data_IF_635987614721
#
_entry.id   IF_635987614721
#
_cell.length_a   1.000
_cell.length_b   1.000
_cell.length_c   1.000
_cell.angle_alpha   90.00
_cell.angle_beta   90.00
_cell.angle_gamma   90.00
#
_symmetry.space_group_name_H-M   'P 1'
#
loop_
_entity.id
_entity.type
_entity.pdbx_description
1 polymer ?
#
# COMPACT_ATOMS: atom_id res chain seq x y z
N UNK A 1 -10.88 -9.94 4.15
CA UNK A 1 -9.98 -10.66 3.29
C UNK A 1 -10.07 -9.26 2.14
N UNK A 2 -9.10 -9.28 1.86
CA UNK A 2 -9.01 -8.51 0.31
C UNK A 2 -8.65 -10.05 -1.01
N UNK A 3 -9.17 -10.10 -2.02
CA UNK A 3 -8.59 -10.88 -2.71
C UNK A 3 -8.69 -10.46 -4.19
N UNK A 4 -7.48 -10.80 -4.78
CA UNK A 4 -7.28 -10.16 -6.37
C UNK A 4 -7.97 -9.20 -7.14
N UNK A 5 -9.54 -9.89 -7.17
CA UNK A 5 -10.73 -9.31 -7.71
C UNK A 5 -11.38 -8.41 -7.37
N UNK A 6 -10.95 -8.11 -5.47
CA UNK A 6 -11.56 -7.05 -4.69
C UNK A 6 -10.67 -5.97 -5.19
N UNK A 7 -9.12 -5.76 -5.06
CA UNK A 7 -8.14 -5.18 -5.25
C UNK A 7 -8.45 -4.32 -6.77
N UNK A 8 -8.56 -5.50 -7.46
CA UNK A 8 -8.71 -4.96 -8.93
C UNK A 8 -9.97 -3.48 -8.75
N UNK A 9 -10.95 -4.22 -7.70
CA UNK A 9 -11.84 -3.41 -8.07
C UNK A 9 -11.92 -2.03 -7.39
N UNK A 10 -11.02 -2.43 -6.16
CA UNK A 10 -10.70 -1.14 -5.26
C UNK A 10 -9.85 -0.18 -6.43
N UNK A 11 -9.12 -0.72 -7.39
CA UNK A 11 -7.72 0.10 -7.73
C UNK A 11 -8.59 0.98 -8.94
N UNK A 12 -9.59 0.06 -9.31
CA UNK A 12 -10.44 0.44 -10.58
C UNK A 12 -11.17 1.21 -10.70
N UNK A 13 -11.80 1.70 -9.07
CA UNK A 13 -12.48 3.03 -8.71
C UNK A 13 -11.86 4.34 -8.77
N UNK A 14 -10.23 3.78 -8.33
CA UNK A 14 -9.56 5.06 -8.73
C UNK A 14 -9.52 5.82 -9.92
N UNK A 15 -8.42 4.91 -10.63
CA UNK A 15 -8.62 4.61 -11.82
C UNK A 15 -9.34 5.62 -12.74
N UNK A 16 -10.87 5.19 -12.83
CA UNK A 16 -11.74 5.65 -13.22
C UNK A 16 -12.56 6.86 -13.19
N UNK A 17 -11.76 7.13 -12.01
CA UNK A 17 -11.70 9.02 -11.36
C UNK A 17 -10.70 9.75 -11.97
N UNK A 18 -9.58 9.39 -12.44
CA UNK A 18 -8.29 9.68 -12.30
C UNK A 18 -7.63 10.21 -11.65
N UNK A 19 -7.75 9.46 -10.55
CA UNK A 19 -6.77 9.33 -9.23
C UNK A 19 -6.14 8.29 -9.54
N UNK A 20 -4.49 8.79 -9.09
CA UNK A 20 -3.29 7.82 -9.16
C UNK A 20 -3.43 7.16 -7.63
N UNK A 21 -3.36 6.09 -7.53
CA UNK A 21 -2.81 5.01 -6.35
C UNK A 21 -1.59 4.37 -6.55
N UNK A 22 -1.35 4.74 -5.44
CA UNK A 22 0.34 3.82 -4.86
C UNK A 22 0.15 2.54 -3.49
N UNK A 23 0.29 1.65 -4.42
CA UNK A 23 0.04 0.21 -3.62
C UNK A 23 1.12 0.12 -2.31
N UNK A 24 1.27 -0.07 -1.14
CA UNK A 24 1.98 -0.49 0.05
C UNK A 24 1.47 -1.72 0.42
N UNK A 25 2.40 -2.45 1.80
CA UNK A 25 1.72 -3.19 2.12
C UNK A 25 2.27 -4.58 1.71
N UNK A 26 1.10 -5.79 1.84
CA UNK A 26 1.07 -6.86 1.21
C UNK A 26 0.66 -6.81 -0.09
N UNK A 27 -0.18 -5.77 -0.69
CA UNK A 27 -0.30 -5.90 -2.21
C UNK A 27 0.46 -5.05 -2.91
N UNK A 28 0.79 -3.99 -2.30
CA UNK A 28 2.24 -3.48 -2.85
C UNK A 28 3.28 -4.74 -3.16
N UNK A 29 3.71 -5.32 -1.89
CA UNK A 29 4.38 -6.79 -2.17
C UNK A 29 4.15 -7.23 -3.69
N UNK A 30 2.71 -8.01 -3.69
CA UNK A 30 2.49 -9.16 -4.39
C UNK A 30 2.65 -8.66 -5.99
N UNK A 31 1.71 -7.24 -5.76
CA UNK A 31 2.13 -6.07 -7.02
C UNK A 31 3.06 -6.46 -8.13
N UNK A 32 4.04 -6.31 -6.74
CA UNK A 32 6.27 -5.70 -7.33
C UNK A 32 6.07 -7.38 -7.88
N UNK A 33 5.50 -8.82 -7.46
CA UNK A 33 6.06 -9.98 -7.47
C UNK A 33 5.17 -10.15 -8.99
N UNK A 34 3.96 -9.55 -9.29
CA UNK A 34 3.04 -9.99 -10.27
C UNK A 34 2.32 -11.08 -10.00
N UNK A 35 2.07 -11.36 -8.52
CA UNK A 35 1.18 -12.63 -8.29
C UNK A 35 0.81 -12.67 -6.83
N UNK A 36 -0.58 -12.99 -6.49
CA UNK A 36 -0.63 -12.89 -5.27
C UNK A 36 0.19 -14.35 -4.26
N UNK A 37 1.17 -13.90 -3.09
CA UNK A 37 1.68 -14.52 -2.54
C UNK A 37 1.34 -15.08 -1.63
N UNK A 38 0.25 -14.77 -0.37
CA UNK A 38 -0.54 -14.69 0.25
C UNK A 38 -2.08 -14.18 0.38
N UNK A 39 -2.50 -14.67 1.44
CA UNK A 39 -4.32 -14.02 1.75
C UNK A 39 -3.90 -12.66 2.62
N UNK A 40 -4.44 -11.81 2.27
CA UNK A 40 -4.75 -10.03 2.40
C UNK A 40 -5.99 -10.00 3.41
N UNK A 41 -5.83 -8.81 4.48
CA UNK A 41 -6.62 -8.87 5.58
C UNK A 41 -7.21 -7.06 4.75
N UNK A 42 -6.80 -6.46 3.92
CA UNK A 42 -7.03 -5.24 3.83
C UNK A 42 -5.90 -4.80 2.44
N UNK A 43 -6.22 -3.85 1.91
CA UNK A 43 -5.01 -3.08 1.02
C UNK A 43 -4.87 -1.62 1.07
N UNK A 44 -3.60 -1.51 1.23
CA UNK A 44 -3.04 -0.13 2.17
C UNK A 44 -2.68 0.69 0.88
N UNK A 45 -3.14 1.25 0.30
CA UNK A 45 -2.82 2.84 -0.69
C UNK A 45 -2.36 4.19 -0.07
N UNK A 46 -1.94 4.52 -0.78
CA UNK A 46 -1.43 5.89 -0.76
C UNK A 46 -2.20 6.75 -2.00
N UNK A 47 -2.28 8.03 -1.51
CA UNK A 47 -3.09 8.73 -2.62
C UNK A 47 -2.73 10.31 -2.28
N UNK A 48 -1.88 10.96 -3.16
CA UNK A 48 -1.57 12.49 -3.27
C UNK A 48 -2.47 13.45 -2.15
N UNK A 49 -2.49 14.21 -1.70
CA UNK A 49 -2.80 15.42 -0.57
C UNK A 49 -4.15 15.99 -1.48
N UNK A 50 -3.73 16.54 -3.16
CA UNK A 50 -4.43 17.15 -3.88
C UNK A 50 -5.90 16.04 -4.25
N UNK A 51 -5.97 15.09 -4.42
CA UNK A 51 -7.34 14.00 -4.83
C UNK A 51 -7.75 12.80 -3.46
N UNK A 52 -6.97 13.17 -3.01
CA UNK A 52 -7.10 12.50 -1.27
C UNK A 52 -8.51 12.34 -0.48
N UNK A 53 -8.97 13.68 -0.75
CA UNK A 53 -10.77 13.88 -0.53
C UNK A 53 -11.55 13.32 -1.74
N UNK A 54 -10.89 13.34 -3.22
CA UNK A 54 -11.97 12.99 -4.28
C UNK A 54 -11.52 11.45 -4.21
N UNK A 55 -10.81 10.96 -3.94
CA UNK A 55 -10.61 9.54 -3.17
C UNK A 55 -11.44 8.99 -2.25
N UNK A 56 -11.98 9.31 -1.30
CA UNK A 56 -12.35 9.40 -0.18
C UNK A 56 -13.91 9.56 -1.08
N UNK A 57 -14.73 10.41 -1.36
CA UNK A 57 -15.67 10.73 -1.83
C UNK A 57 -15.75 9.09 -2.77
N UNK A 58 -14.93 9.01 -3.96
CA UNK A 58 -14.91 7.53 -4.78
C UNK A 58 -15.65 6.49 -3.64
N UNK A 59 -14.98 5.62 -2.72
CA UNK A 59 -15.08 4.70 -1.96
C UNK A 59 -16.36 5.06 -1.25
N UNK A 60 -16.66 6.32 -0.38
CA UNK A 60 -18.38 6.41 -0.17
C UNK A 60 -19.14 6.15 -0.67
N UNK A 61 -19.12 6.41 -1.98
CA UNK A 61 -19.80 5.74 -3.32
C UNK A 61 -19.80 4.18 -3.38
N UNK A 62 -18.98 3.88 -2.95
CA UNK A 62 -18.72 2.07 -3.77
C UNK A 62 -19.45 1.53 -2.09
N UNK A 63 -20.30 2.53 -1.13
CA UNK A 63 -20.41 1.54 0.28
C UNK A 63 -19.37 1.44 1.06
N UNK A 64 -17.92 1.77 0.86
CA UNK A 64 -17.33 2.37 2.28
C UNK A 64 -17.64 3.12 3.05
N UNK A 65 -17.45 2.71 4.07
CA UNK A 65 -17.70 3.18 5.50
C UNK A 65 -16.29 3.32 6.62
N UNK A 66 -16.03 4.99 6.77
CA UNK A 66 -15.18 4.71 8.02
C UNK A 66 -14.82 4.29 8.98
N UNK A 67 -13.71 3.97 9.42
CA UNK A 67 -13.90 3.12 10.39
C UNK A 67 -12.62 3.66 11.69
N UNK A 68 -12.98 4.75 12.42
CA UNK A 68 -12.43 4.76 13.72
C UNK A 68 -11.44 3.91 14.69
N UNK A 69 -9.94 4.47 14.59
CA UNK A 69 -9.17 3.42 15.48
C UNK A 69 -8.29 4.46 16.39
N UNK A 70 -7.30 3.54 16.77
CA UNK A 70 -6.75 4.49 17.93
C UNK A 70 -5.27 5.41 16.86
N UNK A 71 -4.72 4.99 15.90
CA UNK A 71 -3.97 5.26 14.62
C UNK A 71 -4.63 6.06 13.35
N UNK A 72 -5.92 6.87 13.36
CA UNK A 72 -6.46 7.15 13.00
C UNK A 72 -6.02 8.85 12.93
N UNK A 73 -5.03 9.43 11.80
CA UNK A 73 -5.41 10.70 11.80
C UNK A 73 -5.82 11.23 10.24
N UNK A 74 -5.92 13.02 9.97
CA UNK A 74 -6.13 13.24 9.03
C UNK A 74 -5.32 12.71 7.75
N UNK A 75 -4.45 12.19 7.84
CA UNK A 75 -3.96 11.76 7.03
C UNK A 75 -3.83 10.10 6.74
N UNK A 76 -4.43 9.71 8.06
CA UNK A 76 -4.19 7.90 7.81
C UNK A 76 -5.37 7.28 7.83
N UNK A 77 -6.49 6.77 7.44
CA UNK A 77 -7.54 6.96 7.79
C UNK A 77 -8.18 5.04 6.95
N UNK A 78 -9.14 4.77 7.46
CA UNK A 78 -9.35 2.96 7.44
C UNK A 78 -10.93 2.73 7.39
N UNK A 79 -11.05 2.37 6.08
CA UNK A 79 -12.78 2.26 5.31
C UNK A 79 -12.79 0.41 5.48
N UNK A 80 -14.01 0.77 5.17
CA UNK A 80 -14.66 -0.82 5.21
C UNK A 80 -16.08 -0.91 4.46
N UNK A 81 -16.35 -1.98 3.89
CA UNK A 81 -17.65 -1.71 3.47
C UNK A 81 -18.41 -3.19 3.69
N UNK A 82 -19.56 -3.62 3.19
CA UNK A 82 -20.41 -4.30 3.78
C UNK A 82 -19.91 -6.05 3.72
N UNK A 83 -19.18 -5.92 2.46
CA UNK A 83 -18.23 -7.30 1.96
C UNK A 83 -17.27 -7.79 2.97
N UNK A 84 -17.33 -6.80 3.86
CA UNK A 84 -15.63 -6.86 4.83
C UNK A 84 -14.18 -6.64 4.00
N UNK A 85 -14.33 -5.82 3.04
CA UNK A 85 -12.80 -5.30 2.37
C UNK A 85 -12.43 -4.09 3.31
N UNK A 86 -11.28 -3.98 3.49
CA UNK A 86 -10.82 -3.26 4.01
C UNK A 86 -9.85 -2.17 3.45
N UNK A 87 -9.71 -0.82 2.97
CA UNK A 87 -8.86 0.05 2.19
C UNK A 87 -8.48 0.73 3.84
N UNK A 88 -6.82 0.75 3.95
CA UNK A 88 -5.96 1.18 5.14
C UNK A 88 -5.20 2.59 4.02
N UNK A 89 -5.98 3.73 4.08
CA UNK A 89 -5.79 4.72 2.82
C UNK A 89 -5.26 5.51 3.84
N UNK A 90 -3.80 6.24 3.35
CA UNK A 90 -3.06 6.91 3.14
C UNK A 90 -2.91 8.11 2.55
N UNK A 91 -2.42 9.43 3.25
CA UNK A 91 -2.08 10.52 2.55
C UNK A 91 -0.79 11.25 2.27
N UNK A 92 -0.84 11.30 1.01
CA UNK A 92 0.85 12.00 1.23
C UNK A 92 1.14 13.21 0.03
N UNK A 93 2.51 13.83 -0.04
CA UNK A 93 2.36 15.01 -0.73
C UNK A 93 4.02 15.04 -1.16
N UNK A 94 4.21 15.02 -2.37
CA UNK A 94 5.35 15.20 -3.47
C UNK A 94 5.79 16.86 -3.08
N UNK A 95 7.25 16.84 -2.84
CA UNK A 95 7.89 18.12 -2.35
C UNK A 95 9.12 18.21 -3.39
N UNK A 96 9.70 19.42 -3.06
CA UNK A 96 10.94 19.75 -3.61
C UNK A 96 12.06 18.27 -3.37
N UNK A 97 12.04 17.87 -1.56
CA UNK A 97 12.79 17.90 -0.87
C UNK A 97 12.37 15.92 -0.81
N UNK A 98 11.60 15.42 -1.28
CA UNK A 98 11.19 14.26 -1.47
C UNK A 98 9.57 14.10 -1.36
N UNK A 99 8.86 13.11 -0.72
CA UNK A 99 7.86 12.48 -0.49
C UNK A 99 7.40 12.71 1.05
N UNK A 100 6.41 13.55 1.60
CA UNK A 100 6.13 13.99 3.02
C UNK A 100 5.07 13.17 2.90
N UNK A 101 5.11 12.41 4.29
CA UNK A 101 4.00 11.28 5.18
C UNK A 101 4.14 11.65 6.46
N UNK A 102 3.00 11.64 7.29
CA UNK A 102 2.98 12.10 8.67
C UNK A 102 4.35 12.91 8.85
N UNK A 103 4.85 13.71 8.48
CA UNK A 103 5.76 14.50 9.03
C UNK A 103 7.02 14.49 8.80
N UNK A 104 7.56 13.00 7.80
CA UNK A 104 8.68 12.26 7.88
C UNK A 104 8.63 12.79 6.11
N UNK A 105 9.72 12.21 5.92
CA UNK A 105 10.46 12.83 4.55
C UNK A 105 10.69 11.33 3.87
N UNK A 106 10.34 10.89 2.92
CA UNK A 106 11.27 9.88 2.47
C UNK A 106 11.61 10.39 1.17
N UNK A 107 12.37 9.60 0.34
CA UNK A 107 13.06 9.69 -0.98
C UNK A 107 11.64 10.05 -1.68
N UNK A 108 12.35 10.27 -3.21
CA UNK A 108 11.51 10.90 -4.18
C UNK A 108 11.26 9.09 -5.24
N UNK A 109 11.93 8.57 -5.15
CA UNK A 109 12.04 7.13 -5.96
C UNK A 109 11.25 6.60 -4.74
N UNK A 110 10.79 6.39 -3.31
CA UNK A 110 9.76 5.66 -2.97
C UNK A 110 8.55 4.83 -3.92
N UNK A 111 7.67 6.19 -4.60
CA UNK A 111 7.08 5.86 -5.35
C UNK A 111 7.30 5.77 -7.08
N UNK A 112 8.31 5.24 -7.06
CA UNK A 112 8.50 4.86 -8.34
C UNK A 112 8.46 3.19 -8.81
N UNK A 113 7.88 2.37 -7.48
CA UNK A 113 7.54 0.63 -7.90
C UNK A 113 5.94 0.80 -9.33
N UNK A 114 6.50 0.04 -9.94
CA UNK A 114 5.94 -0.64 -11.26
C UNK A 114 5.28 -2.06 -10.96
N UNK A 115 4.37 -2.23 -10.66
CA UNK A 115 3.74 -3.47 -10.76
C UNK A 115 2.26 -4.31 -11.19
N UNK A 116 2.12 -5.03 -10.81
CA UNK A 116 0.84 -5.57 -11.51
C UNK A 116 -0.25 -6.13 -10.67
N UNK A 117 -1.53 -6.01 -10.31
CA UNK A 117 -2.60 -7.13 -9.77
C UNK A 117 -3.47 -7.07 -10.59
N UNK A 118 -3.76 -8.61 -11.01
CA UNK A 118 -4.23 -8.97 -11.96
C UNK A 118 -3.63 -8.58 -13.29
N UNK A 119 -5.01 -7.97 -14.00
CA UNK A 119 -4.40 -7.88 -15.30
C UNK A 119 -4.05 -6.17 -15.15
N UNK A 120 -4.09 -5.22 -13.94
CA UNK A 120 -4.08 -3.98 -14.06
C UNK A 120 -2.76 -3.79 -13.64
N UNK A 121 -2.24 -2.77 -14.33
CA UNK A 121 -0.34 -1.84 -14.25
C UNK A 121 -0.57 -1.17 -13.48
N UNK A 122 -0.35 -1.49 -12.02
CA UNK A 122 -0.15 -0.43 -10.77
C UNK A 122 0.96 0.39 -10.56
N UNK A 123 1.03 1.52 -9.93
CA UNK A 123 2.15 2.30 -9.26
C UNK A 123 1.86 1.56 -7.89
N UNK A 124 3.34 1.85 -7.23
CA UNK A 124 3.59 1.05 -5.64
C UNK A 124 4.92 1.89 -5.27
N UNK A 125 5.03 1.33 -4.40
CA UNK A 125 6.45 1.51 -3.13
C UNK A 125 7.02 0.46 -4.09
N UNK A 126 8.29 0.99 -4.25
CA UNK A 126 9.84 0.41 -4.82
C UNK A 126 10.51 -0.50 -3.97
N UNK A 127 11.00 -1.80 -4.75
CA UNK A 127 11.27 -3.16 -3.80
C UNK A 127 11.93 -2.63 -2.46
N UNK A 128 12.88 -1.91 -2.47
CA UNK A 128 13.98 -1.52 -1.69
C UNK A 128 13.18 -0.44 -0.31
N UNK A 129 12.36 0.14 -1.28
CA UNK A 129 11.33 1.32 0.13
C UNK A 129 10.73 0.08 0.61
N UNK A 130 9.94 -0.94 -0.29
CA UNK A 130 9.30 -1.57 0.65
C UNK A 130 9.59 -2.50 1.83
N UNK A 131 10.69 -2.97 1.24
CA UNK A 131 12.15 -3.76 2.51
C UNK A 131 12.64 -2.36 3.68
N UNK A 132 12.52 -1.64 3.14
CA UNK A 132 13.05 -0.56 4.50
C UNK A 132 11.63 0.07 5.09
N UNK A 133 10.42 -0.13 5.11
CA UNK A 133 9.29 0.47 5.37
C UNK A 133 8.89 -0.89 6.77
N UNK A 134 9.49 -2.08 6.54
CA UNK A 134 9.11 -3.10 7.20
C UNK A 134 10.42 -3.34 8.63
N UNK A 135 11.27 -2.07 8.33
CA UNK A 135 12.31 -2.23 9.63
C UNK A 135 11.48 -1.68 10.81
N UNK A 136 12.30 -1.93 11.97
CA UNK A 136 12.36 -0.87 13.09
C UNK A 136 10.59 -1.60 14.01
N UNK A 137 10.12 -2.35 13.61
CA UNK A 137 9.22 -2.65 14.63
C UNK A 137 8.99 -4.48 15.08
N UNK A 138 8.80 -5.31 15.68
CA UNK A 138 8.49 -6.53 15.97
C UNK A 138 7.42 -6.95 14.58
N UNK A 139 8.11 -7.81 14.06
CA UNK A 139 7.64 -8.52 12.50
C UNK A 139 7.11 -9.86 12.92
N UNK A 140 6.02 -9.98 12.39
CA UNK A 140 5.09 -11.05 12.01
C UNK A 140 5.76 -12.33 10.96
N UNK A 141 4.31 -13.02 10.96
CA UNK A 141 5.20 -14.41 9.55
C UNK A 141 4.71 -13.76 8.84
N UNK A 142 3.80 -12.89 8.16
CA UNK A 142 3.72 -12.12 7.04
C UNK A 142 4.91 -11.06 6.85
N UNK A 143 5.57 -10.27 7.34
CA UNK A 143 6.64 -9.44 7.24
C UNK A 143 7.78 -10.55 6.82
N UNK A 144 7.75 -11.18 7.54
CA UNK A 144 8.90 -12.20 7.05
C UNK A 144 8.85 -12.84 6.12
N UNK A 145 7.92 -12.92 5.31
CA UNK A 145 7.47 -13.98 4.04
C UNK A 145 7.80 -12.50 3.00
N UNK A 146 7.12 -11.69 3.24
CA UNK A 146 6.90 -10.31 2.05
C UNK A 146 8.30 -9.59 1.84
N UNK A 147 9.14 -9.27 3.51
CA UNK A 147 10.42 -9.17 2.86
C UNK A 147 11.69 -10.04 2.31
N UNK A 148 11.44 -11.10 2.45
CA UNK A 148 12.11 -12.39 2.32
C UNK A 148 11.74 -12.66 0.76
N UNK A 149 10.48 -12.71 0.43
CA UNK A 149 10.22 -12.67 -0.84
C UNK A 149 10.70 -11.73 -1.99
N UNK A 150 11.00 -10.28 -1.48
CA UNK A 150 11.13 -9.17 -2.08
C UNK A 150 12.84 -9.01 -2.23
N UNK A 151 13.33 -9.74 -1.10
CA UNK A 151 15.12 -9.65 -1.25
C UNK A 151 15.48 -10.52 -2.30
N UNK A 152 14.73 -11.59 -2.25
CA UNK A 152 15.17 -12.62 -2.65
C UNK A 152 14.62 -11.89 -5.00
N UNK A 153 13.15 -11.67 -5.05
CA UNK A 153 13.15 -11.58 -6.55
C UNK A 153 13.91 -10.30 -6.59
N UNK A 154 14.25 -9.49 -6.31
CA UNK A 154 15.33 -7.87 -6.36
C UNK A 154 16.19 -8.06 -6.35
N UNK A 155 17.05 -9.16 -5.52
CA UNK A 155 18.41 -9.12 -5.02
C UNK A 155 18.72 -8.04 -4.19
N UNK A 156 17.85 -8.03 -3.18
CA UNK A 156 18.54 -6.98 -2.20
C UNK A 156 18.62 -7.42 -1.10
N UNK A 157 19.58 -7.26 -0.12
CA UNK A 157 20.14 -7.53 0.84
C UNK A 157 19.33 -7.81 2.26
N UNK A 158 19.05 -9.22 2.35
CA UNK A 158 18.35 -9.18 3.79
C UNK A 158 18.58 -8.47 4.97
N UNK A 159 17.95 -7.58 5.43
CA UNK A 159 18.14 -6.51 6.32
C UNK A 159 18.38 -7.76 7.79
N UNK A 160 19.47 -7.48 8.71
CA UNK A 160 20.10 -7.91 9.83
C UNK A 160 18.73 -8.60 10.83
N UNK A 161 17.67 -7.59 10.71
CA UNK A 161 16.34 -8.30 11.64
C UNK A 161 15.72 -9.02 10.98
N UNK A 162 15.87 -9.43 10.00
CA UNK A 162 15.08 -10.54 9.39
C UNK A 162 16.03 -12.03 9.20
N UNK A 163 17.63 -11.70 9.37
CA UNK A 163 18.34 -12.99 9.29
C UNK A 163 17.69 -13.86 10.63
N UNK A 164 18.14 -15.04 10.82
CA UNK A 164 17.66 -16.20 11.24
C UNK A 164 19.04 -15.98 12.82
N UNK A 165 18.44 -15.98 13.66
CA UNK A 165 19.29 -15.97 15.29
C UNK A 165 20.04 -16.97 15.25
#
# INVERSE_FOLDING_TARGET
MVRTEDACGIIKCALQNDIKVYLDGGWGVDALLGRESRIHNDIDLFVELKHYRDYIHVIKQHGFREMTTDYTTDGHTIWKDDKQRIIDLHCFEFTNDGIVYEGDIFPSETFSGIGKVGDITVSCIDPLSQVMVHLGYEHDENDMHDVMLLCETFQIAVPDEYKEK
#
